data_IF_959201004247
#
_entry.id   IF_959201004247
#
_cell.length_a   1.000
_cell.length_b   1.000
_cell.length_c   1.000
_cell.angle_alpha   90.00
_cell.angle_beta   90.00
_cell.angle_gamma   90.00
#
_symmetry.space_group_name_H-M   'P 1'
#
loop_
_entity.id
_entity.type
_entity.pdbx_description
1 polymer ?
#
# COMPACT_ATOMS: atom_id res chain seq x y z
N UNK A 1 -1.83 -9.84 12.41
CA UNK A 1 -0.83 -8.24 13.40
C UNK A 1 -0.30 -9.14 14.29
N UNK A 2 0.58 -8.52 15.30
CA UNK A 2 1.09 -8.66 16.42
C UNK A 2 -0.47 -8.76 17.13
N UNK A 3 0.02 -9.63 18.42
CA UNK A 3 -1.24 -10.04 19.41
C UNK A 3 -1.69 -8.87 19.96
N UNK A 4 -2.89 -8.16 20.55
CA UNK A 4 -3.24 -6.61 20.82
C UNK A 4 -2.98 -7.50 22.27
N UNK A 5 -2.67 -6.19 23.02
CA UNK A 5 -3.08 -5.99 24.32
C UNK A 5 -3.79 -5.13 24.87
N UNK A 6 -4.16 -5.70 26.46
CA UNK A 6 -5.49 -5.00 27.13
C UNK A 6 -4.80 -3.68 27.47
N UNK A 7 -6.17 -3.04 26.74
CA UNK A 7 -6.08 -1.20 27.06
C UNK A 7 -6.74 -1.26 28.35
N UNK A 8 -6.91 0.57 29.29
CA UNK A 8 -6.87 0.29 30.60
C UNK A 8 -8.51 -0.43 31.31
N UNK A 9 -9.43 -0.28 29.72
CA UNK A 9 -10.75 -0.12 29.80
C UNK A 9 -11.09 -1.74 29.48
N UNK A 10 -9.95 -2.74 29.02
CA UNK A 10 -10.31 -3.83 29.01
C UNK A 10 -10.76 -4.20 27.64
N UNK A 11 -10.50 -3.74 26.44
CA UNK A 11 -10.69 -3.45 25.50
C UNK A 11 -9.22 -4.15 24.83
N UNK A 12 -9.43 -5.23 23.51
CA UNK A 12 -8.23 -4.76 22.94
C UNK A 12 -7.52 -3.73 22.30
N UNK A 13 -6.37 -3.83 22.11
CA UNK A 13 -5.85 -2.86 21.48
C UNK A 13 -5.98 -2.43 19.81
N UNK A 14 -6.31 -3.68 19.32
CA UNK A 14 -6.65 -3.58 17.51
C UNK A 14 -7.21 -5.26 17.79
N UNK A 15 -8.28 -5.20 16.24
CA UNK A 15 -8.20 -6.34 15.61
C UNK A 15 -7.37 -7.69 15.95
N UNK A 16 -7.72 -8.66 15.81
CA UNK A 16 -6.52 -9.66 15.48
C UNK A 16 -6.84 -10.12 14.16
N UNK A 17 -7.67 -9.52 13.32
CA UNK A 17 -7.60 -10.40 12.01
C UNK A 17 -7.68 -8.87 11.47
N UNK A 18 -6.80 -8.94 9.96
CA UNK A 18 -7.04 -7.88 8.88
C UNK A 18 -8.15 -8.05 8.09
N UNK A 19 -8.41 -6.68 7.87
CA UNK A 19 -9.44 -6.53 7.35
C UNK A 19 -9.32 -6.88 5.84
N UNK A 20 -10.59 -8.02 5.15
CA UNK A 20 -10.15 -7.48 3.59
C UNK A 20 -10.18 -6.07 3.28
N UNK A 21 -9.32 -6.24 1.90
CA UNK A 21 -8.89 -5.03 0.80
C UNK A 21 -9.27 -5.19 -0.21
N UNK A 22 -10.08 -3.80 -0.82
CA UNK A 22 -9.83 -4.70 -2.69
C UNK A 22 -8.98 -3.22 -3.36
N UNK A 23 -8.04 -3.95 -4.18
CA UNK A 23 -7.13 -2.91 -4.67
C UNK A 23 -7.49 -3.04 -6.28
N UNK A 24 -7.91 -2.38 -6.97
CA UNK A 24 -8.24 -1.85 -8.75
C UNK A 24 -6.95 -1.36 -9.30
N UNK A 25 -5.99 -1.96 -10.17
CA UNK A 25 -4.94 -1.55 -11.14
C UNK A 25 -5.43 -1.96 -11.95
N UNK A 26 -4.94 -1.05 -13.53
CA UNK A 26 -4.90 -1.01 -14.75
C UNK A 26 -3.79 -0.40 -15.30
N UNK A 27 -3.59 -1.28 -16.43
CA UNK A 27 -2.56 -0.42 -17.67
C UNK A 27 -3.24 -0.83 -18.82
N UNK A 28 -3.07 0.47 -19.58
CA UNK A 28 -3.14 0.46 -20.95
C UNK A 28 -1.66 1.01 -21.75
N UNK A 29 -1.43 -0.32 -22.78
CA UNK A 29 -0.14 0.23 -23.22
C UNK A 29 -0.35 0.26 -24.80
N UNK A 30 0.39 1.03 -25.30
CA UNK A 30 -0.03 1.13 -27.10
C UNK A 30 1.52 0.80 -27.45
N UNK A 31 1.26 -0.46 -28.18
CA UNK A 31 2.63 -0.97 -29.08
C UNK A 31 2.83 0.49 -30.73
N UNK A 32 3.93 0.76 -30.80
CA UNK A 32 4.56 1.09 -32.07
C UNK A 32 5.53 0.41 -32.54
N UNK A 33 6.06 0.55 -33.60
CA UNK A 33 7.14 -0.13 -34.21
C UNK A 33 8.50 0.42 -33.81
N UNK A 34 9.19 -0.05 -32.79
CA UNK A 34 10.36 0.20 -32.60
C UNK A 34 10.03 1.04 -31.28
N UNK A 35 8.97 1.07 -30.13
CA UNK A 35 8.69 1.28 -29.17
C UNK A 35 7.67 1.67 -28.60
N UNK A 36 7.03 1.46 -27.35
CA UNK A 36 5.63 1.34 -27.04
C UNK A 36 5.37 2.52 -25.72
N UNK A 37 4.22 2.93 -25.51
CA UNK A 37 4.00 4.40 -24.49
C UNK A 37 3.00 2.92 -23.44
N UNK A 38 3.03 3.45 -22.41
CA UNK A 38 2.52 2.93 -21.38
C UNK A 38 1.98 4.10 -20.31
N UNK A 39 0.86 3.79 -20.10
CA UNK A 39 -0.05 4.55 -19.23
C UNK A 39 -1.20 3.55 -18.08
N UNK A 40 -0.72 4.16 -16.61
CA UNK A 40 -1.29 2.91 -16.00
C UNK A 40 -1.49 3.45 -14.48
N UNK A 41 -2.21 2.92 -13.56
CA UNK A 41 -2.73 3.44 -12.20
C UNK A 41 -2.99 2.25 -11.61
N UNK A 42 -2.45 2.50 -10.60
CA UNK A 42 -2.58 1.35 -9.18
C UNK A 42 -3.67 2.01 -8.10
N UNK A 43 -4.52 1.09 -7.30
CA UNK A 43 -5.22 1.80 -5.98
C UNK A 43 -6.01 2.46 -6.33
N UNK A 44 -6.66 2.43 -8.13
CA UNK A 44 -7.70 3.73 -8.27
C UNK A 44 -9.38 3.43 -7.43
N UNK A 45 -9.07 2.73 -6.59
CA UNK A 45 -10.08 2.30 -5.32
C UNK A 45 -9.42 3.57 -4.22
N UNK A 46 -8.38 3.77 -4.28
CA UNK A 46 -8.29 4.87 -3.58
C UNK A 46 -7.99 4.17 -1.86
N UNK A 47 -8.01 2.88 -1.72
CA UNK A 47 -7.73 2.08 -0.72
C UNK A 47 -6.70 2.64 0.46
N UNK A 48 -6.77 3.16 1.34
CA UNK A 48 -5.42 3.20 1.99
C UNK A 48 -5.65 2.93 3.67
N UNK A 49 -4.57 1.98 4.10
CA UNK A 49 -4.90 1.93 5.18
C UNK A 49 -4.73 2.90 6.07
N UNK A 50 -5.09 3.49 7.36
CA UNK A 50 -5.31 4.26 8.45
C UNK A 50 -4.52 3.51 9.27
N UNK A 51 -2.96 4.18 9.72
CA UNK A 51 -2.09 4.18 10.52
C UNK A 51 -1.75 2.86 10.89
N UNK A 52 -0.56 2.58 9.63
CA UNK A 52 0.21 1.65 9.86
C UNK A 52 0.92 1.25 10.59
N UNK A 53 1.32 2.31 11.23
CA UNK A 53 2.39 2.52 12.82
C UNK A 53 2.06 2.28 14.05
N UNK A 54 2.17 1.71 14.99
CA UNK A 54 1.97 2.55 16.18
C UNK A 54 3.30 2.95 16.98
N UNK A 55 2.39 4.26 17.34
CA UNK A 55 3.91 4.95 18.17
C UNK A 55 4.61 5.66 17.16
N UNK A 56 4.70 6.16 15.69
CA UNK A 56 5.14 6.53 15.09
C UNK A 56 6.39 7.73 15.29
N UNK A 57 5.56 8.39 16.12
CA UNK A 57 6.07 10.15 16.58
C UNK A 57 7.04 9.75 18.00
N UNK A 58 7.48 8.39 18.12
CA UNK A 58 8.34 7.77 18.98
C UNK A 58 8.95 6.51 18.33
N UNK A 59 10.09 6.69 17.53
CA UNK A 59 10.43 5.37 16.82
C UNK A 59 11.29 4.73 17.10
N UNK A 60 12.38 5.12 18.40
CA UNK A 60 12.78 4.66 19.18
C UNK A 60 12.48 3.98 20.66
N UNK A 61 10.74 4.30 21.03
CA UNK A 61 10.19 3.87 22.22
C UNK A 61 9.59 2.44 22.32
N UNK A 62 9.35 1.87 23.29
CA UNK A 62 9.39 0.14 23.28
C UNK A 62 7.62 0.12 22.82
N UNK A 63 7.32 1.00 22.72
CA UNK A 63 5.93 1.04 22.47
C UNK A 63 5.59 1.35 20.32
N UNK A 64 6.70 1.43 20.22
CA UNK A 64 7.07 1.25 17.80
C UNK A 64 7.07 0.11 17.69
N UNK A 65 5.84 -0.06 16.57
CA UNK A 65 5.69 -1.28 15.83
C UNK A 65 5.45 -0.99 14.56
N UNK A 66 5.87 -1.53 13.44
CA UNK A 66 5.71 -1.16 12.28
C UNK A 66 5.41 -2.17 11.54
N UNK A 67 5.39 -3.43 11.84
CA UNK A 67 4.89 -5.35 11.81
C UNK A 67 3.66 -4.81 11.52
N UNK A 68 2.43 -3.80 12.01
CA UNK A 68 1.01 -3.45 11.40
C UNK A 68 0.59 -3.12 10.19
N UNK A 69 1.13 -3.55 9.26
CA UNK A 69 1.12 -2.80 7.68
C UNK A 69 0.40 -4.12 7.33
N UNK A 70 -0.34 -4.39 6.56
CA UNK A 70 -1.39 -5.39 6.05
C UNK A 70 -2.13 -4.59 4.75
N UNK A 71 -2.75 -3.57 4.41
CA UNK A 71 -2.85 -2.78 2.88
C UNK A 71 -1.68 -1.88 2.22
N UNK A 72 -1.88 -1.58 1.58
CA UNK A 72 -1.81 -0.11 0.68
C UNK A 72 -1.53 1.12 1.68
N UNK A 73 -0.23 1.68 1.73
CA UNK A 73 0.10 2.66 2.46
C UNK A 73 0.06 4.23 1.42
N UNK A 74 0.04 4.03 0.57
CA UNK A 74 -0.21 4.88 -0.73
C UNK A 74 -1.25 4.67 -1.34
N UNK A 75 -2.28 5.88 -1.47
CA UNK A 75 -3.49 6.08 -2.30
C UNK A 75 -3.28 5.63 -3.99
N UNK A 76 -4.27 6.27 -4.55
CA UNK A 76 -3.94 6.11 -6.26
C UNK A 76 -2.53 6.52 -6.46
N UNK A 77 -2.08 6.01 -7.02
CA UNK A 77 -0.85 6.04 -8.04
C UNK A 77 -0.90 5.94 -9.22
N UNK A 78 -0.60 6.60 -10.42
CA UNK A 78 -0.65 7.11 -11.76
C UNK A 78 0.67 7.01 -12.12
N UNK A 79 1.03 6.34 -13.66
CA UNK A 79 2.30 6.29 -14.17
C UNK A 79 1.99 6.28 -15.77
N UNK A 80 2.83 7.24 -15.76
CA UNK A 80 3.48 6.79 -17.57
C UNK A 80 4.99 6.68 -18.02
N UNK A 81 5.00 6.07 -18.71
CA UNK A 81 6.00 5.50 -19.40
C UNK A 81 6.21 5.09 -20.70
N UNK A 82 7.45 5.28 -21.30
CA UNK A 82 8.08 5.04 -22.79
C UNK A 82 9.27 3.84 -22.52
N UNK A 83 8.64 2.88 -23.20
CA UNK A 83 9.82 2.03 -23.81
C UNK A 83 10.34 1.75 -25.19
N UNK A 84 11.47 1.64 -25.37
CA UNK A 84 12.40 1.95 -26.17
C UNK A 84 12.95 0.63 -26.82
N UNK A 85 12.18 -0.16 -28.06
CA UNK A 85 13.27 -1.41 -28.20
C UNK A 85 13.69 -0.93 -29.27
N UNK A 86 15.48 -0.70 -28.75
CA UNK A 86 16.43 -0.80 -29.82
C UNK A 86 16.88 -2.36 -30.43
N UNK A 87 16.31 -2.61 -31.39
CA UNK A 87 17.04 -3.53 -32.36
C UNK A 87 18.13 -3.05 -33.15
N UNK A 88 19.45 -3.98 -33.11
CA UNK A 88 20.22 -3.50 -34.21
C UNK A 88 20.03 -3.33 -35.43
#
# INVERSE_FOLDING_TARGET
>A
MPNPYALADGSSSWSSRYGSFEQLSAQITRYFRGWSLYVGAENLTNFKQKNPIIAATEPWGDNFDSTMIWGPVHGATYYVGVRLNLSK
#
